data_IF_257180039881
#
_entry.id   IF_257180039881
#
_cell.length_a   1.000
_cell.length_b   1.000
_cell.length_c   1.000
_cell.angle_alpha   90.00
_cell.angle_beta   90.00
_cell.angle_gamma   90.00
#
_symmetry.space_group_name_H-M   'P 1'
#
loop_
_entity.id
_entity.type
_entity.pdbx_description
1 polymer ?
#
# COMPACT_ATOMS: atom_id res chain seq x y z
N UNK A 1 -2.96 -6.82 -5.78
CA UNK A 1 -3.17 -5.61 -5.20
C UNK A 1 -3.85 -5.74 -3.69
N UNK A 2 -3.72 -5.23 -2.91
CA UNK A 2 -3.55 -5.35 -1.11
C UNK A 2 -4.72 -4.60 -0.77
N UNK A 3 -5.57 -5.15 0.03
CA UNK A 3 -6.59 -3.96 0.64
C UNK A 3 -5.92 -3.65 2.14
N UNK A 4 -6.66 -2.18 2.78
CA UNK A 4 -6.55 -1.92 4.09
C UNK A 4 -6.76 -2.27 5.24
N UNK A 5 -6.70 -2.34 6.35
CA UNK A 5 -7.31 -2.54 7.57
C UNK A 5 -8.26 -3.22 7.80
N UNK A 6 -9.12 -4.27 8.03
CA UNK A 6 -10.22 -4.78 8.04
C UNK A 6 -10.77 -4.49 6.43
N UNK A 7 -10.26 -4.58 5.41
CA UNK A 7 -10.67 -4.94 4.63
C UNK A 7 -10.61 -6.15 3.93
N UNK A 8 -10.83 -6.66 2.43
CA UNK A 8 -11.23 -7.81 1.87
C UNK A 8 -10.96 -7.31 0.46
N UNK A 9 -9.91 -8.96 -0.57
CA UNK A 9 -9.50 -8.54 -1.95
C UNK A 9 -10.96 -7.88 -2.43
N UNK A 10 -12.23 -8.34 -2.75
CA UNK A 10 -13.12 -7.62 -3.71
C UNK A 10 -13.16 -6.02 -3.53
N UNK A 11 -12.55 -5.29 -2.34
CA UNK A 11 -12.13 -3.72 -2.43
C UNK A 11 -11.45 -3.57 -3.52
N UNK A 12 -10.28 -4.06 -3.70
CA UNK A 12 -9.57 -3.88 -4.96
C UNK A 12 -10.37 -4.27 -6.31
N UNK A 13 -11.46 -4.94 -6.21
CA UNK A 13 -11.74 -4.71 -7.81
C UNK A 13 -11.68 -3.79 -8.88
N UNK A 14 -12.20 -3.01 -8.31
CA UNK A 14 -12.21 -1.63 -9.30
C UNK A 14 -10.89 -1.56 -9.81
N UNK A 15 -9.89 -1.74 -9.45
CA UNK A 15 -8.30 -1.65 -9.60
C UNK A 15 -8.28 -3.05 -10.64
N UNK A 16 -8.93 -4.01 -10.19
CA UNK A 16 -8.66 -5.37 -10.70
C UNK A 16 -8.89 -5.19 -12.19
N UNK A 17 -10.35 -4.52 -12.16
CA UNK A 17 -11.30 -4.49 -13.43
C UNK A 17 -10.44 -3.35 -14.51
N UNK A 18 -10.29 -1.77 -13.93
CA UNK A 18 -9.31 -1.39 -14.62
C UNK A 18 -7.90 -1.78 -15.45
N UNK A 19 -7.39 -2.40 -14.80
CA UNK A 19 -6.35 -3.11 -15.39
C UNK A 19 -6.67 -3.84 -16.20
N UNK A 20 -8.00 -4.82 -15.85
CA UNK A 20 -8.09 -5.61 -17.05
C UNK A 20 -8.41 -4.91 -18.56
N UNK A 21 -8.95 -4.31 -18.70
CA UNK A 21 -9.75 -3.20 -19.19
C UNK A 21 -8.68 -2.40 -19.93
N UNK A 22 -7.26 -1.94 -19.41
CA UNK A 22 -6.54 -1.30 -19.99
C UNK A 22 -5.52 -2.18 -20.39
N UNK A 23 -5.40 -3.74 -20.14
CA UNK A 23 -4.34 -4.44 -20.58
C UNK A 23 -4.80 -5.76 -21.29
N UNK A 24 -5.70 -6.00 -21.93
CA UNK A 24 -6.56 -6.77 -22.66
C UNK A 24 -5.22 -7.61 -23.70
N UNK A 25 -4.72 -6.83 -24.39
CA UNK A 25 -3.61 -7.10 -25.11
C UNK A 25 -2.43 -7.49 -24.46
N UNK A 26 -2.36 -7.58 -23.16
CA UNK A 26 -0.70 -8.09 -22.47
C UNK A 26 -1.69 -9.18 -21.43
N UNK A 27 -0.31 -10.11 -21.07
CA UNK A 27 -0.36 -11.34 -20.13
C UNK A 27 -0.02 -10.75 -18.87
N UNK A 28 -1.02 -10.49 -18.41
CA UNK A 28 -1.17 -9.63 -16.61
C UNK A 28 -1.60 -10.73 -15.86
N UNK A 29 -1.24 -11.10 -14.65
CA UNK A 29 -1.33 -12.10 -13.78
C UNK A 29 -2.10 -11.16 -12.55
N UNK A 30 -3.05 -10.92 -12.10
CA UNK A 30 -3.90 -10.38 -10.78
C UNK A 30 -3.46 -11.45 -9.97
N UNK A 31 -3.21 -10.52 -8.23
CA UNK A 31 -3.27 -11.38 -7.26
C UNK A 31 -4.01 -10.54 -6.16
N UNK A 32 -5.23 -10.64 -5.75
CA UNK A 32 -5.70 -10.31 -4.99
C UNK A 32 -6.03 -11.29 -3.09
N UNK A 33 -5.21 -10.82 -2.42
CA UNK A 33 -4.75 -11.85 -0.93
C UNK A 33 -6.17 -11.80 -0.11
N UNK A 34 -6.20 -12.76 0.78
CA UNK A 34 -6.97 -12.70 1.69
C UNK A 34 -5.69 -12.39 2.71
N UNK A 35 -5.60 -10.40 3.52
CA UNK A 35 -4.50 -10.29 4.31
C UNK A 35 -4.75 -11.63 5.72
N UNK A 36 -4.01 -11.68 6.34
CA UNK A 36 -4.08 -12.30 7.68
C UNK A 36 -4.84 -11.55 9.36
N UNK A 37 -5.52 -11.90 9.65
CA UNK A 37 -6.55 -11.08 10.37
C UNK A 37 -6.85 -9.47 9.99
N UNK A 38 -6.71 -9.99 8.52
CA UNK A 38 -7.69 -8.76 7.96
C UNK A 38 -6.36 -6.87 7.50
N UNK A 39 -5.22 -7.68 7.80
CA UNK A 39 -4.20 -6.55 8.34
C UNK A 39 -4.03 -6.16 9.74
N UNK A 40 -4.90 -6.61 10.63
CA UNK A 40 -4.96 -6.20 12.28
C UNK A 40 -4.07 -6.76 12.87
N UNK A 41 -2.60 -6.58 12.52
CA UNK A 41 -1.21 -7.39 12.59
C UNK A 41 -0.46 -6.25 12.38
N UNK A 42 0.83 -6.28 13.52
CA UNK A 42 2.26 -5.57 12.56
C UNK A 42 2.43 -5.88 11.30
N UNK A 43 2.97 -4.61 10.92
CA UNK A 43 3.22 -4.41 9.15
C UNK A 43 4.06 -5.74 8.74
N UNK A 44 4.86 -6.32 9.47
CA UNK A 44 6.04 -7.43 9.36
C UNK A 44 4.84 -8.96 8.87
N UNK A 45 3.88 -8.78 10.04
CA UNK A 45 3.27 -10.10 10.33
C UNK A 45 2.20 -10.25 8.73
N UNK A 46 1.16 -8.81 8.84
CA UNK A 46 0.30 -8.46 7.74
C UNK A 46 1.15 -8.91 6.47
N UNK A 47 2.52 -8.88 6.26
CA UNK A 47 2.65 -8.73 5.00
C UNK A 47 3.80 -9.87 4.47
N UNK A 48 3.85 -11.21 5.57
CA UNK A 48 4.81 -12.33 5.86
C UNK A 48 4.85 -13.30 4.93
N UNK A 49 3.59 -13.76 4.20
CA UNK A 49 3.27 -14.81 3.73
C UNK A 49 3.00 -14.24 2.20
N UNK A 50 2.74 -12.79 1.98
CA UNK A 50 2.95 -11.81 0.63
C UNK A 50 4.49 -12.03 -0.04
N UNK A 51 5.47 -11.70 1.13
CA UNK A 51 6.31 -11.93 0.69
C UNK A 51 7.26 -13.22 0.01
N UNK A 52 6.31 -14.01 1.11
CA UNK A 52 7.17 -15.61 0.37
C UNK A 52 7.25 -15.79 -0.66
N UNK A 53 5.38 -15.44 -1.01
CA UNK A 53 4.63 -15.48 -2.77
C UNK A 53 5.23 -15.26 -3.51
N UNK A 54 5.93 -14.03 -3.30
CA UNK A 54 5.89 -12.64 -4.38
C UNK A 54 7.38 -13.16 -4.69
N UNK A 55 8.29 -13.52 -3.90
CA UNK A 55 9.37 -13.79 -3.80
C UNK A 55 9.75 -15.07 -4.76
N UNK A 56 8.61 -16.57 -4.13
CA UNK A 56 8.57 -17.65 -5.29
C UNK A 56 8.02 -17.53 -6.48
N UNK A 57 7.22 -16.61 -6.43
CA UNK A 57 6.75 -16.05 -8.18
C UNK A 57 7.82 -15.40 -8.83
N UNK A 58 8.81 -14.17 -8.28
CA UNK A 58 9.46 -13.48 -8.92
C UNK A 58 10.54 -14.57 -9.42
N UNK A 59 11.09 -15.27 -8.80
CA UNK A 59 12.12 -16.45 -8.89
C UNK A 59 11.66 -17.27 -10.13
N UNK A 60 10.14 -18.03 -10.18
CA UNK A 60 10.03 -18.41 -11.39
C UNK A 60 9.88 -17.40 -12.74
N UNK A 61 9.80 -16.40 -12.83
CA UNK A 61 9.19 -15.35 -13.63
C UNK A 61 10.23 -13.83 -13.57
N UNK A 62 11.80 -13.93 -13.39
CA UNK A 62 12.78 -13.14 -13.03
C UNK A 62 12.65 -12.17 -13.96
N UNK A 63 11.81 -11.89 -15.43
CA UNK A 63 12.15 -11.22 -16.33
C UNK A 63 10.58 -10.16 -16.59
N UNK A 64 9.75 -10.58 -15.65
CA UNK A 64 8.69 -10.41 -15.43
C UNK A 64 8.04 -9.02 -14.96
N UNK A 65 7.68 -7.42 -14.85
CA UNK A 65 7.38 -6.90 -13.98
C UNK A 65 6.50 -7.28 -12.78
N UNK A 66 6.58 -6.54 -12.16
CA UNK A 66 5.84 -6.66 -10.51
C UNK A 66 5.32 -5.35 -9.93
N UNK A 67 3.86 -5.40 -10.36
CA UNK A 67 3.18 -4.61 -10.05
C UNK A 67 2.50 -4.53 -8.57
N UNK A 68 2.99 -3.52 -7.23
CA UNK A 68 2.30 -3.97 -5.97
C UNK A 68 1.84 -2.33 -5.34
N UNK A 69 0.84 -2.51 -5.40
CA UNK A 69 -0.44 -1.53 -5.12
C UNK A 69 -1.93 -2.15 -3.94
N UNK A 70 -1.33 -1.51 -3.29
CA UNK A 70 -2.08 -0.99 -1.82
C UNK A 70 -2.88 0.00 -1.45
N UNK A 71 -4.05 -0.09 -0.71
CA UNK A 71 -4.69 1.06 -0.54
C UNK A 71 -4.47 1.18 0.85
N UNK A 72 -4.64 2.20 2.20
CA UNK A 72 -4.62 2.61 2.87
C UNK A 72 -3.35 2.09 3.96
N UNK A 73 -4.02 1.20 4.93
CA UNK A 73 -2.61 0.37 5.40
C UNK A 73 -2.15 -1.08 4.35
N UNK A 74 -2.42 -1.40 3.46
CA UNK A 74 -2.17 -2.11 2.37
C UNK A 74 -1.31 -1.51 1.54
N UNK A 75 -1.22 0.23 1.36
CA UNK A 75 -0.33 0.43 0.60
C UNK A 75 1.42 0.43 1.59
N UNK A 76 1.14 0.53 2.79
CA UNK A 76 2.15 0.37 3.80
C UNK A 76 2.65 -1.23 3.50
N UNK A 77 1.82 -2.25 3.81
CA UNK A 77 2.56 -3.21 2.67
C UNK A 77 3.21 -3.49 1.89
N UNK A 78 2.60 -2.88 0.59
CA UNK A 78 3.09 -2.94 -0.98
C UNK A 78 4.31 -1.70 -0.79
N UNK A 79 4.38 -0.93 0.09
CA UNK A 79 5.69 -0.41 -0.04
C UNK A 79 6.79 -1.21 1.01
N UNK A 80 6.55 -1.50 2.00
CA UNK A 80 7.31 -2.73 2.77
C UNK A 80 7.90 -3.74 1.37
N UNK A 81 6.90 -4.33 0.92
CA UNK A 81 7.32 -5.86 0.14
C UNK A 81 8.37 -5.14 -1.15
N UNK A 82 7.75 -3.78 -1.54
CA UNK A 82 8.85 -3.39 -3.06
C UNK A 82 10.36 -3.58 -2.14
N UNK A 83 10.27 -3.04 -1.14
CA UNK A 83 11.73 -2.70 -0.09
C UNK A 83 12.07 -4.25 0.16
N UNK A 84 11.19 -5.35 0.64
CA UNK A 84 12.11 -6.44 0.55
C UNK A 84 12.19 -6.96 -0.43
N UNK A 85 11.98 -7.35 -1.33
CA UNK A 85 12.27 -7.55 -2.54
C UNK A 85 12.98 -6.92 -3.35
N UNK A 86 13.67 -6.03 -3.47
CA UNK A 86 14.72 -5.10 -3.84
C UNK A 86 16.21 -4.95 -2.95
N UNK A 87 16.05 -5.71 -2.12
CA UNK A 87 16.91 -5.49 -1.01
C UNK A 87 17.95 -6.53 -1.13
N UNK A 88 19.16 -6.43 -1.24
CA UNK A 88 20.31 -6.84 -1.46
C UNK A 88 20.24 -7.30 -2.84
N UNK A 89 19.48 -7.45 -3.66
CA UNK A 89 19.04 -7.74 -5.12
C UNK A 89 18.09 -9.26 -5.05
N UNK A 90 17.38 -9.52 -3.98
CA UNK A 90 16.41 -10.62 -3.60
C UNK A 90 15.98 -10.64 -5.26
N UNK A 91 15.49 -9.98 -6.13
CA UNK A 91 15.05 -10.77 -7.21
C UNK A 91 15.52 -9.33 -8.24
N UNK A 92 15.35 -9.62 -9.92
CA UNK A 92 16.16 -8.77 -10.51
C UNK A 92 14.39 -8.14 -11.35
N UNK A 93 13.37 -8.17 -11.12
CA UNK A 93 12.32 -7.62 -11.85
C UNK A 93 12.19 -6.10 -11.62
N UNK A 94 11.74 -5.30 -12.52
CA UNK A 94 11.77 -3.81 -12.33
C UNK A 94 10.53 -4.24 -11.31
N UNK A 95 10.30 -3.27 -10.11
CA UNK A 95 9.06 -2.88 -9.72
C UNK A 95 8.28 -1.67 -9.76
N UNK A 96 7.28 -1.83 -9.42
CA UNK A 96 6.43 -0.78 -9.46
C UNK A 96 5.49 -0.65 -7.98
N UNK A 97 5.57 0.30 -7.07
CA UNK A 97 4.92 0.13 -6.30
C UNK A 97 3.73 1.61 -6.32
N UNK A 98 2.43 1.38 -5.94
CA UNK A 98 1.48 2.46 -5.56
C UNK A 98 0.70 2.10 -4.24
N UNK A 99 0.88 3.37 -3.70
CA UNK A 99 0.51 3.42 -2.42
C UNK A 99 -0.60 4.47 -2.36
N UNK A 100 -1.85 4.03 -2.09
CA UNK A 100 -3.19 4.74 -2.35
C UNK A 100 -3.77 5.42 -0.83
N UNK A 101 -3.96 6.50 -0.17
CA UNK A 101 -3.81 6.47 0.95
C UNK A 101 -3.31 5.91 2.02
N UNK A 102 -2.06 5.95 1.84
CA UNK A 102 -1.64 5.02 2.41
C UNK A 102 -0.70 5.83 3.94
N UNK A 103 -1.06 5.49 5.10
CA UNK A 103 -0.69 6.76 6.06
C UNK A 103 1.20 5.85 6.48
N UNK A 104 1.70 6.41 5.29
CA UNK A 104 3.34 6.41 5.08
C UNK A 104 4.46 6.83 6.53
N UNK A 105 3.99 7.73 6.89
CA UNK A 105 4.68 8.64 8.33
C UNK A 105 3.72 8.29 9.32
N UNK A 106 2.59 7.63 9.15
CA UNK A 106 1.79 6.93 9.76
C UNK A 106 0.93 8.24 9.87
N UNK A 107 -0.49 8.73 10.66
CA UNK A 107 -1.24 9.26 10.97
C UNK A 107 -1.22 10.07 12.21
N UNK A 108 -1.58 11.05 12.31
CA UNK A 108 -1.86 11.95 13.56
C UNK A 108 -3.40 12.01 14.10
N UNK A 109 -4.18 10.99 13.50
CA UNK A 109 -5.17 10.16 14.28
C UNK A 109 -5.07 9.72 15.01
N UNK A 110 -4.19 8.77 15.21
CA UNK A 110 -3.90 7.80 16.26
C UNK A 110 -2.90 8.47 17.66
N UNK A 111 -3.05 9.27 17.30
CA UNK A 111 -2.03 10.39 18.74
C UNK A 111 -2.67 11.75 19.02
N UNK A 112 -3.48 12.09 18.54
CA UNK A 112 -4.73 13.32 19.15
C UNK A 112 -5.38 12.32 20.32
N UNK A 113 -4.98 13.62 21.89
CA UNK A 113 -6.20 13.34 22.87
C UNK A 113 -7.16 13.50 22.99
N UNK A 114 -7.35 14.83 22.10
CA UNK A 114 -8.57 15.35 21.43
C UNK A 114 -9.96 14.97 20.95
N UNK A 115 -9.18 13.52 20.11
CA UNK A 115 -10.33 12.54 19.35
C UNK A 115 -10.98 11.86 20.57
N UNK A 116 -12.44 12.38 20.95
CA UNK A 116 -13.24 12.15 22.14
C UNK A 116 -13.44 10.70 22.36
N UNK A 117 -13.16 10.68 23.67
CA UNK A 117 -13.44 9.25 24.16
C UNK A 117 -14.42 7.92 23.18
N UNK A 118 -15.52 8.60 22.89
CA UNK A 118 -16.84 8.36 21.88
C UNK A 118 -15.35 7.07 20.26
N UNK A 119 -14.61 8.45 19.83
CA UNK A 119 -14.00 8.02 18.79
C UNK A 119 -13.07 7.36 19.18
N UNK A 120 -12.27 7.31 19.94
CA UNK A 120 -11.17 6.74 20.38
C UNK A 120 -11.41 5.32 20.80
N UNK A 121 -12.92 5.32 21.47
CA UNK A 121 -13.98 3.63 21.48
C UNK A 121 -13.94 3.29 20.09
N UNK A 122 -14.84 4.26 19.06
CA UNK A 122 -14.78 3.56 17.40
C UNK A 122 -13.48 3.48 16.74
N UNK A 123 -12.45 4.06 17.23
CA UNK A 123 -10.74 3.54 16.71
C UNK A 123 -10.90 2.17 17.17
N UNK A 124 -10.75 1.99 18.72
CA UNK A 124 -10.36 0.87 19.33
C UNK A 124 -11.22 -0.20 19.20
N UNK A 125 -12.63 0.17 18.44
CA UNK A 125 -13.82 -0.78 17.77
C UNK A 125 -13.34 -1.34 16.15
N UNK A 126 -12.75 -0.34 16.06
CA UNK A 126 -12.41 -0.74 14.46
C UNK A 126 -11.10 -1.44 14.48
N UNK A 127 -9.92 -1.48 15.23
CA UNK A 127 -9.06 -2.22 15.57
C UNK A 127 -8.87 -3.78 16.82
N UNK A 128 -10.55 -3.47 18.05
CA UNK A 128 -10.64 -4.35 18.39
C UNK A 128 -11.09 -5.64 17.48
N UNK A 129 -10.62 -6.42 16.91
CA UNK A 129 -11.26 -7.99 16.91
C UNK A 129 -11.50 -9.19 18.25
N UNK A 130 -13.25 -9.09 18.03
CA UNK A 130 -13.23 -10.15 19.52
C UNK A 130 -12.77 -11.76 19.09
N UNK A 131 -12.13 -11.81 18.16
CA UNK A 131 -11.33 -12.79 17.28
C UNK A 131 -9.56 -13.20 16.99
N UNK A 132 -9.31 -11.87 17.55
CA UNK A 132 -7.67 -12.24 17.48
C UNK A 132 -6.62 -11.17 18.06
N UNK A 133 -6.01 -12.08 19.18
CA UNK A 133 -4.84 -11.36 19.23
C UNK A 133 -4.93 -9.59 19.92
N UNK A 134 -3.75 -9.34 21.29
CA UNK A 134 -3.81 -8.25 22.02
C UNK A 134 -2.80 -7.05 20.78
N UNK A 135 -2.59 -7.79 19.80
CA UNK A 135 -1.84 -6.80 18.67
C UNK A 135 -2.74 -5.04 18.26
N UNK A 136 -3.55 -4.88 18.81
CA UNK A 136 -4.03 -3.71 19.04
C UNK A 136 -2.87 -2.68 18.81
N UNK A 137 -2.49 -2.38 20.36
CA UNK A 137 -1.42 -2.03 20.91
C UNK A 137 -0.28 -1.25 19.68
N UNK A 138 0.40 -2.43 19.27
CA UNK A 138 1.45 -2.91 18.48
C UNK A 138 1.46 -1.77 17.36
N UNK A 139 0.34 -2.46 16.73
CA UNK A 139 -0.36 -1.82 15.28
C UNK A 139 -0.69 -0.27 15.09
N UNK A 140 -1.10 0.21 16.92
CA UNK A 140 -1.76 1.30 16.78
C UNK A 140 -0.27 2.60 17.02
N UNK A 141 0.68 1.56 17.35
CA UNK A 141 2.10 2.27 17.64
C UNK A 141 2.95 2.57 16.71
N UNK A 142 2.73 1.07 15.28
CA UNK A 142 3.04 1.21 13.84
C UNK A 142 2.23 2.39 13.53
N UNK A 143 0.96 2.12 12.98
CA UNK A 143 0.19 3.58 12.73
C UNK A 143 0.67 4.93 13.43
N UNK A 144 0.94 5.09 14.36
CA UNK A 144 1.46 6.84 15.24
C UNK A 144 2.01 7.29 14.23
N UNK A 145 1.95 8.51 13.82
CA UNK A 145 2.73 10.04 13.28
C UNK A 145 4.02 9.57 13.85
N UNK A 146 5.01 9.98 12.74
CA UNK A 146 6.19 9.27 13.47
C UNK A 146 6.75 8.61 14.18
N UNK A 147 6.45 7.34 13.94
CA UNK A 147 6.70 5.95 14.65
C UNK A 147 7.79 5.67 13.56
N UNK A 148 8.57 5.32 14.97
CA UNK A 148 10.08 4.10 14.41
C UNK A 148 9.65 3.23 13.20
N UNK A 149 8.46 2.53 13.35
CA UNK A 149 8.03 1.76 12.25
C UNK A 149 7.73 2.58 10.95
N UNK A 150 7.06 4.34 10.69
CA UNK A 150 6.57 4.82 9.86
C UNK A 150 7.87 5.39 9.05
N UNK A 151 9.15 6.04 10.46
CA UNK A 151 10.24 6.05 10.06
C UNK A 151 11.21 5.09 9.03
N UNK A 152 10.94 3.66 10.01
CA UNK A 152 12.02 3.17 9.19
C UNK A 152 11.59 2.57 7.93
N UNK A 153 10.11 2.65 7.48
CA UNK A 153 9.67 2.14 6.56
C UNK A 153 9.81 3.26 4.95
N UNK A 154 9.53 4.57 5.37
CA UNK A 154 9.87 5.93 4.79
C UNK A 154 11.00 5.78 4.49
N UNK A 155 12.19 5.78 5.16
CA UNK A 155 13.48 5.98 4.98
C UNK A 155 14.09 4.45 4.06
N UNK A 156 13.73 3.11 4.35
CA UNK A 156 13.78 1.85 3.16
C UNK A 156 13.46 2.57 2.17
N UNK A 157 12.21 2.90 2.10
CA UNK A 157 11.82 3.41 0.34
C UNK A 157 12.65 4.20 -0.20
N UNK A 158 13.23 5.74 0.55
CA UNK A 158 14.51 6.16 0.03
C UNK A 158 14.93 5.88 -0.31
N UNK A 159 15.75 5.16 0.37
CA UNK A 159 17.11 4.15 0.25
C UNK A 159 16.97 3.18 -0.87
N UNK A 160 15.69 2.69 -1.58
CA UNK A 160 15.87 1.39 -2.39
C UNK A 160 15.42 1.76 -3.56
N UNK A 161 16.24 1.21 -4.62
CA UNK A 161 15.79 1.40 -6.06
C UNK A 161 15.04 1.12 -6.60
N UNK A 162 13.22 1.51 -6.33
CA UNK A 162 12.69 1.12 -6.92
C UNK A 162 12.18 1.87 -8.23
N UNK A 163 11.55 1.32 -9.20
CA UNK A 163 11.52 1.90 -11.35
C UNK A 163 10.38 3.04 -11.10
N UNK A 164 9.12 2.21 -10.09
CA UNK A 164 7.98 3.58 -9.87
C UNK A 164 7.84 3.45 -8.62
N UNK A 165 7.57 4.87 -8.35
CA UNK A 165 6.63 5.13 -6.95
C UNK A 165 5.55 5.56 -7.25
N UNK A 166 4.64 5.12 -7.40
CA UNK A 166 2.84 6.20 -7.00
C UNK A 166 2.44 6.48 -5.69
N UNK A 167 2.37 7.53 -5.18
CA UNK A 167 1.79 8.21 -4.08
C UNK A 167 0.29 8.76 -4.16
N UNK A 168 -0.50 8.48 -4.05
CA UNK A 168 -2.19 8.96 -3.91
C UNK A 168 -2.47 9.38 -2.40
N UNK A 169 -2.95 10.49 -2.70
CA UNK A 169 -3.37 11.14 -1.42
C UNK A 169 -4.52 12.36 -1.55
N UNK A 170 -5.48 12.85 -0.71
CA UNK A 170 -6.38 13.48 -0.72
C UNK A 170 -6.58 14.19 0.77
N UNK A 171 -6.66 15.34 0.42
CA UNK A 171 -6.78 16.39 1.36
C UNK A 171 -8.14 16.22 2.29
N UNK A 172 -8.82 15.49 1.68
CA UNK A 172 -10.20 15.20 2.13
C UNK A 172 -10.37 13.83 3.00
N UNK A 173 -9.07 13.20 3.43
CA UNK A 173 -8.89 12.31 3.86
C UNK A 173 -8.85 12.32 5.17
N UNK A 174 -10.18 12.07 6.28
CA UNK A 174 -10.33 11.89 7.67
C UNK A 174 -9.80 11.09 8.10
N UNK A 175 -8.83 9.94 7.34
CA UNK A 175 -8.19 8.56 8.50
C UNK A 175 -6.71 8.86 8.30
N UNK A 176 -6.18 9.42 7.55
CA UNK A 176 -4.80 9.32 7.29
C UNK A 176 -4.85 10.90 7.14
N UNK A 177 -4.42 11.31 7.97
CA UNK A 177 -4.55 12.89 8.41
C UNK A 177 -3.22 13.18 9.09
N UNK A 178 -2.51 14.25 8.57
CA UNK A 178 -2.70 15.16 8.00
C UNK A 178 -2.44 14.20 6.39
N UNK A 179 -3.38 14.61 5.46
CA UNK A 179 -2.93 13.61 4.40
C UNK A 179 -1.30 13.72 3.54
N UNK A 180 -0.86 14.44 4.10
CA UNK A 180 0.89 14.31 3.29
C UNK A 180 1.55 13.72 4.07
N UNK A 181 0.98 13.24 5.51
CA UNK A 181 1.35 11.69 6.01
C UNK A 181 1.60 10.36 4.65
N UNK A 182 0.92 10.35 3.84
CA UNK A 182 0.47 9.57 2.44
C UNK A 182 2.08 9.41 1.59
N UNK A 183 2.48 10.96 1.98
CA UNK A 183 3.49 11.96 0.63
C UNK A 183 5.03 11.77 1.31
N UNK A 184 5.90 10.41 1.62
CA UNK A 184 6.87 10.80 1.66
C UNK A 184 8.18 11.47 0.67
N UNK A 185 8.70 12.69 1.38
CA UNK A 185 9.43 13.08 0.98
C UNK A 185 11.11 12.63 0.21
N UNK A 186 11.49 12.95 -1.12
CA UNK A 186 12.98 12.42 -1.24
C UNK A 186 12.88 10.65 -1.30
N UNK A 187 11.56 10.64 -1.64
CA UNK A 187 11.99 9.20 -2.39
C UNK A 187 11.98 9.16 -3.92
N UNK A 188 12.80 8.16 -4.46
CA UNK A 188 13.17 8.52 -5.82
C UNK A 188 11.83 7.80 -6.78
N UNK A 189 12.18 8.25 -8.06
CA UNK A 189 11.33 7.86 -8.98
C UNK A 189 9.73 7.76 -8.75
N UNK A 190 9.55 8.41 -7.58
CA UNK A 190 7.98 8.86 -7.34
C UNK A 190 7.42 9.80 -7.73
N UNK A 191 6.30 9.70 -7.85
CA UNK A 191 4.83 10.62 -8.77
C UNK A 191 4.02 10.95 -7.62
N UNK A 192 3.55 12.37 -7.47
CA UNK A 192 2.38 12.27 -5.96
C UNK A 192 1.28 12.94 -7.00
N UNK A 193 0.35 12.22 -6.30
CA UNK A 193 -1.06 12.63 -6.73
C UNK A 193 -2.05 12.94 -5.97
N UNK A 194 -2.76 14.11 -6.15
CA UNK A 194 -3.83 14.74 -5.28
C UNK A 194 -5.01 14.75 -5.49
N UNK A 195 -5.74 13.40 -5.12
CA UNK A 195 -7.46 13.46 -5.42
C UNK A 195 -7.75 14.33 -4.49
N UNK A 196 -8.88 15.49 -5.70
CA UNK A 196 -9.68 16.64 -4.71
C UNK A 196 -11.03 15.72 -4.29
N UNK A 197 -11.50 16.30 -3.21
CA UNK A 197 -12.94 16.22 -2.88
C UNK A 197 -13.23 14.88 -2.88
N UNK A 198 -12.46 13.60 -2.30
CA UNK A 198 -12.68 12.22 -2.44
C UNK A 198 -12.12 12.26 -0.76
N UNK A 199 -12.74 11.47 -0.57
CA UNK A 199 -12.89 10.87 1.05
C UNK A 199 -11.81 9.78 1.17
N UNK A 200 -11.33 9.36 2.12
CA UNK A 200 -10.36 7.90 2.48
C UNK A 200 -10.99 6.38 1.52
N UNK A 201 -12.05 6.11 1.53
CA UNK A 201 -12.70 5.08 1.25
C UNK A 201 -13.08 5.39 -0.56
N UNK A 202 -12.81 6.45 -1.13
CA UNK A 202 -13.58 6.63 -2.36
C UNK A 202 -12.53 6.91 -3.27
N UNK A 203 -11.29 6.76 -3.01
CA UNK A 203 -10.11 7.22 -3.45
C UNK A 203 -9.64 6.16 -4.58
N UNK A 204 -10.08 4.76 -4.46
CA UNK A 204 -9.77 3.53 -5.38
C UNK A 204 -10.54 4.05 -6.66
N UNK A 205 -12.03 4.22 -6.21
CA UNK A 205 -12.92 4.30 -7.62
C UNK A 205 -12.68 5.64 -8.04
N UNK A 206 -11.75 6.45 -7.89
CA UNK A 206 -11.81 7.68 -8.49
C UNK A 206 -10.57 7.34 -9.47
N UNK A 207 -9.71 7.25 -8.68
CA UNK A 207 -8.58 7.20 -9.65
C UNK A 207 -8.03 5.74 -10.53
N UNK A 208 -9.06 4.70 -10.38
CA UNK A 208 -8.94 3.42 -10.74
C UNK A 208 -8.32 3.28 -12.41
N UNK A 209 -9.11 4.22 -13.17
CA UNK A 209 -8.65 4.18 -14.57
C UNK A 209 -7.48 4.97 -14.61
N UNK A 210 -7.03 6.61 -14.12
CA UNK A 210 -5.35 6.71 -14.40
C UNK A 210 -4.54 5.61 -13.70
N UNK A 211 -5.14 5.33 -12.42
CA UNK A 211 -3.70 4.14 -11.86
C UNK A 211 -3.46 2.91 -13.09
N UNK A 212 -4.65 2.49 -13.76
CA UNK A 212 -4.35 1.28 -14.82
C UNK A 212 -3.70 2.06 -15.93
N UNK A 213 -3.74 2.82 -16.31
CA UNK A 213 -3.37 3.61 -17.33
C UNK A 213 -1.37 3.60 -17.25
N UNK A 214 -1.11 4.09 -15.98
CA UNK A 214 0.01 4.14 -15.03
C UNK A 214 0.77 2.85 -14.73
N UNK A 215 -0.03 1.80 -14.65
CA UNK A 215 0.65 0.48 -15.10
C UNK A 215 0.57 -0.31 -16.12
N UNK A 216 -0.16 0.12 -17.27
CA UNK A 216 -0.17 0.04 -18.35
C UNK A 216 0.96 0.45 -19.23
N UNK A 217 1.23 1.28 -19.02
CA UNK A 217 2.86 2.25 -19.36
C UNK A 217 4.12 1.54 -19.30
N UNK A 218 3.89 1.50 -17.35
CA UNK A 218 5.08 0.59 -16.96
C UNK A 218 5.04 -0.79 -17.48
N UNK A 219 4.40 -1.45 -17.69
CA UNK A 219 4.38 -2.74 -18.07
C UNK A 219 5.48 -2.20 -19.86
N UNK A 220 4.60 -1.59 -20.70
CA UNK A 220 5.11 -1.56 -21.90
C UNK A 220 6.97 -1.26 -22.04
N UNK A 221 6.86 0.01 -21.04
CA UNK A 221 8.55 0.64 -20.96
C UNK A 221 9.40 -0.42 -20.38
N UNK A 222 8.64 -1.55 -19.29
CA UNK A 222 9.55 -2.65 -18.78
C UNK A 222 9.35 -4.09 -19.65
N UNK A 223 8.68 -4.03 -20.75
CA UNK A 223 8.79 -5.12 -21.16
C UNK A 223 9.43 -4.73 -22.96
N UNK A 224 9.71 -3.75 -23.17
CA UNK A 224 10.08 -3.07 -24.44
C UNK A 224 11.64 -3.69 -24.47
N UNK A 225 12.03 -3.57 -23.75
CA UNK A 225 13.28 -4.14 -23.49
C UNK A 225 13.80 -5.16 -22.82
N UNK A 226 13.48 -6.19 -22.29
CA UNK A 226 13.27 -7.60 -22.15
C UNK A 226 13.26 -8.69 -23.66
#
# INVERSE_FOLDING_TARGET
LIHGLRGYPFMMNPLYEALQQTTQNKKVTVFQPNIIKQGNCPLKEASATLLTETLSWARRHPDTPILITGASNGGRQAAYLAVKLKRKHAIKNPVMVSCIGAPLYGSTMTDQPSWRESARKLWRWLIRSPIGGNHHEELVKELSWASTSAQNLTENIRNTELEQVDLYATPADQIVTPFYTGLPRGVKNSSLFLITDEGHSSQISVMKNFWAERCSDFIDKKTAHA
#
